data_IF_347459886353
#
_entry.id   IF_347459886353
#
_cell.length_a   1.000
_cell.length_b   1.000
_cell.length_c   1.000
_cell.angle_alpha   90.00
_cell.angle_beta   90.00
_cell.angle_gamma   90.00
#
_symmetry.space_group_name_H-M   'P 1'
#
loop_
_entity.id
_entity.type
_entity.pdbx_description
1 polymer ?
#
# COMPACT_ATOMS: atom_id res chain seq x y z
N UNK A 1 51.75 -8.40 -53.59
CA UNK A 1 52.88 -9.20 -53.55
C UNK A 1 53.31 -9.29 -52.09
N UNK A 2 53.47 -10.42 -51.19
CA UNK A 2 54.45 -10.25 -49.57
C UNK A 2 53.44 -9.83 -49.03
N UNK A 3 52.63 -10.44 -47.66
CA UNK A 3 53.27 -11.17 -47.23
C UNK A 3 54.83 -11.41 -46.44
N UNK A 4 54.80 -11.76 -44.81
CA UNK A 4 53.85 -11.81 -44.07
C UNK A 4 55.00 -11.81 -42.81
N UNK A 5 54.77 -11.61 -41.11
CA UNK A 5 54.30 -12.68 -40.29
C UNK A 5 54.87 -11.68 -38.54
N UNK A 6 53.63 -11.57 -38.28
CA UNK A 6 53.22 -12.31 -36.63
C UNK A 6 54.52 -11.98 -35.82
N UNK A 7 53.78 -11.30 -34.71
CA UNK A 7 53.90 -11.82 -32.94
C UNK A 7 52.98 -10.55 -32.15
N UNK A 8 51.77 -11.14 -31.01
CA UNK A 8 52.18 -11.05 -29.99
C UNK A 8 52.81 -10.05 -29.26
N UNK A 9 52.23 -10.11 -28.18
CA UNK A 9 50.70 -10.25 -26.98
C UNK A 9 51.23 -9.02 -25.76
N UNK A 10 50.02 -9.07 -25.16
CA UNK A 10 49.40 -8.42 -24.31
C UNK A 10 50.41 -7.22 -23.30
N UNK A 11 49.04 -6.17 -22.80
CA UNK A 11 48.30 -5.71 -21.58
C UNK A 11 47.50 -4.71 -21.70
N UNK A 12 46.53 -4.85 -21.83
CA UNK A 12 45.47 -4.11 -20.64
C UNK A 12 45.34 -2.76 -20.24
N UNK A 13 44.27 -2.43 -20.42
CA UNK A 13 43.40 -1.91 -19.66
C UNK A 13 41.91 -2.04 -19.87
N UNK A 14 41.32 -2.39 -19.75
CA UNK A 14 40.16 -2.36 -19.33
C UNK A 14 39.09 -1.81 -18.79
N UNK A 15 38.78 -0.43 -19.58
CA UNK A 15 37.20 0.38 -19.84
C UNK A 15 36.62 -1.13 -20.34
N UNK A 16 35.70 -1.38 -18.68
CA UNK A 16 34.28 -1.57 -18.57
C UNK A 16 33.57 -0.89 -19.21
N UNK A 17 33.10 -0.40 -20.12
CA UNK A 17 31.68 0.04 -21.15
C UNK A 17 31.03 -1.42 -21.18
N UNK A 18 29.96 -1.93 -20.25
CA UNK A 18 29.15 -2.67 -20.72
C UNK A 18 28.02 -2.21 -19.40
N UNK A 19 26.87 -2.26 -19.58
CA UNK A 19 25.89 -2.95 -21.05
C UNK A 19 24.61 -1.89 -21.02
N UNK A 20 24.57 -1.25 -22.31
CA UNK A 20 23.07 -1.24 -22.80
C UNK A 20 22.33 -2.22 -21.95
N UNK A 21 21.08 -1.43 -21.45
CA UNK A 21 19.82 -1.72 -20.50
C UNK A 21 19.29 -3.08 -21.57
N UNK A 22 19.58 -4.61 -21.40
CA UNK A 22 18.83 -5.33 -21.82
C UNK A 22 17.28 -5.14 -22.21
N UNK A 23 16.38 -4.60 -23.24
CA UNK A 23 15.19 -4.18 -23.62
C UNK A 23 14.74 -5.55 -23.40
N UNK A 24 14.20 -5.94 -22.60
CA UNK A 24 13.27 -7.25 -22.63
C UNK A 24 11.97 -6.43 -22.93
N UNK A 25 11.44 -7.31 -23.83
CA UNK A 25 9.90 -6.47 -24.09
C UNK A 25 8.79 -7.31 -23.29
N UNK A 26 8.09 -6.41 -22.51
CA UNK A 26 6.92 -6.67 -21.99
C UNK A 26 6.51 -6.91 -20.57
N UNK A 27 5.84 -5.55 -19.88
CA UNK A 27 5.24 -6.08 -18.58
C UNK A 27 4.34 -7.32 -18.58
N UNK A 28 4.65 -7.76 -17.45
CA UNK A 28 3.99 -8.63 -17.08
C UNK A 28 3.10 -8.91 -16.31
N UNK A 29 1.84 -8.15 -16.05
CA UNK A 29 0.49 -8.04 -15.63
C UNK A 29 0.07 -9.60 -15.72
N UNK A 30 0.04 -10.67 -14.37
CA UNK A 30 -0.31 -11.76 -14.46
C UNK A 30 -1.91 -11.77 -13.73
N UNK A 31 -2.77 -12.02 -14.30
CA UNK A 31 -3.68 -11.84 -13.90
C UNK A 31 -4.06 -12.79 -13.67
N UNK A 32 -4.09 -13.49 -12.35
CA UNK A 32 -4.53 -14.59 -11.15
C UNK A 32 -6.05 -14.82 -11.21
N UNK A 33 -6.35 -14.94 -12.07
CA UNK A 33 -8.33 -15.13 -12.60
C UNK A 33 -8.46 -16.87 -12.01
N UNK A 34 -9.22 -16.94 -10.77
CA UNK A 34 -9.56 -17.94 -10.32
C UNK A 34 -11.48 -17.99 -10.33
N UNK A 35 -11.83 -18.39 -11.50
CA UNK A 35 -13.16 -18.49 -11.65
C UNK A 35 -13.56 -19.04 -10.00
N UNK A 36 -14.25 -18.26 -9.59
CA UNK A 36 -15.31 -19.01 -8.26
C UNK A 36 -15.69 -20.17 -8.32
N UNK A 37 -14.98 -21.54 -7.61
CA UNK A 37 -15.65 -22.80 -7.46
C UNK A 37 -17.27 -21.97 -6.75
N UNK A 38 -18.07 -22.53 -7.87
CA UNK A 38 -19.84 -22.81 -6.86
C UNK A 38 -19.63 -24.01 -6.24
N UNK A 39 -19.48 -23.60 -4.52
CA UNK A 39 -19.90 -24.16 -3.62
C UNK A 39 -20.88 -24.18 -2.93
N UNK A 40 -22.00 -25.09 -3.82
CA UNK A 40 -23.03 -25.62 -3.50
C UNK A 40 -22.85 -25.88 -2.24
N UNK A 41 -24.05 -25.33 -0.97
CA UNK A 41 -23.94 -25.82 0.51
C UNK A 41 -24.24 -27.37 0.59
N UNK A 42 -23.39 -28.46 0.96
CA UNK A 42 -23.88 -29.40 1.55
C UNK A 42 -24.60 -29.66 2.69
N UNK A 43 -25.71 -29.53 2.72
CA UNK A 43 -26.53 -30.05 4.29
C UNK A 43 -25.17 -30.91 5.28
N UNK A 44 -24.53 -30.14 6.25
CA UNK A 44 -24.71 -31.45 7.21
C UNK A 44 -25.61 -31.27 8.48
N UNK A 45 -26.34 -32.35 8.43
CA UNK A 45 -26.73 -33.00 9.70
C UNK A 45 -26.40 -32.82 11.22
N UNK A 46 -27.03 -32.28 12.07
CA UNK A 46 -26.95 -32.29 13.39
C UNK A 46 -27.02 -33.61 14.08
N UNK A 47 -25.89 -34.33 14.54
CA UNK A 47 -25.68 -35.47 15.84
C UNK A 47 -25.10 -35.19 16.80
N UNK A 48 -25.68 -34.59 17.85
CA UNK A 48 -25.26 -34.46 18.75
C UNK A 48 -24.34 -35.31 19.78
N UNK A 49 -23.24 -34.45 20.88
CA UNK A 49 -23.35 -35.44 22.13
C UNK A 49 -22.29 -35.21 23.15
N UNK A 50 -22.77 -34.63 24.50
CA UNK A 50 -22.40 -34.24 25.45
C UNK A 50 -20.54 -33.61 25.63
N UNK A 51 -20.92 -33.18 26.96
CA UNK A 51 -19.93 -32.50 27.68
C UNK A 51 -18.35 -33.70 28.23
N UNK A 52 -17.35 -32.83 28.33
CA UNK A 52 -16.64 -33.50 29.47
C UNK A 52 -15.58 -32.08 29.06
N UNK A 53 -15.09 -31.38 30.11
CA UNK A 53 -14.63 -31.45 31.43
C UNK A 53 -12.91 -32.20 31.46
N UNK A 54 -12.23 -30.77 30.97
CA UNK A 54 -10.86 -31.25 31.31
C UNK A 54 -9.81 -29.66 31.73
N UNK A 55 -9.52 -29.79 33.12
CA UNK A 55 -8.61 -28.43 33.33
C UNK A 55 -7.53 -29.71 33.37
N UNK A 56 -6.27 -28.56 32.17
CA UNK A 56 -5.21 -28.61 32.26
C UNK A 56 -4.51 -27.53 32.60
N UNK A 57 -3.57 -26.86 33.72
CA UNK A 57 -3.06 -25.90 33.92
C UNK A 57 -1.55 -26.43 33.13
N UNK A 58 -1.36 -25.32 32.46
CA UNK A 58 0.50 -24.85 31.35
C UNK A 58 1.19 -23.68 32.15
N UNK A 59 1.67 -24.06 32.93
CA UNK A 59 2.67 -22.97 33.63
C UNK A 59 3.70 -23.60 32.55
N UNK A 60 3.58 -22.68 31.30
CA UNK A 60 4.54 -22.33 30.65
C UNK A 60 5.84 -21.48 31.00
N UNK A 61 6.42 -21.88 31.17
CA UNK A 61 8.25 -21.31 31.09
C UNK A 61 8.38 -20.11 30.38
N UNK A 62 8.34 -18.84 31.09
CA UNK A 62 8.67 -17.56 30.06
C UNK A 62 10.03 -17.58 29.45
N UNK A 63 10.54 -18.57 28.93
CA UNK A 63 11.68 -18.01 27.96
C UNK A 63 11.82 -16.69 27.30
N UNK A 64 12.10 -15.60 27.85
CA UNK A 64 12.43 -14.14 27.34
C UNK A 64 12.54 -14.28 25.88
N UNK A 65 11.70 -14.03 25.03
CA UNK A 65 11.99 -13.14 23.75
C UNK A 65 12.09 -12.05 23.88
N UNK A 66 13.46 -11.70 23.43
CA UNK A 66 13.70 -10.45 22.82
C UNK A 66 13.17 -9.59 22.06
N UNK A 67 12.27 -8.54 21.94
CA UNK A 67 11.97 -7.69 21.64
C UNK A 67 12.45 -7.06 20.36
N UNK A 68 12.58 -7.79 19.11
CA UNK A 68 13.27 -7.67 17.74
C UNK A 68 12.20 -7.80 16.53
N UNK A 69 11.10 -8.65 16.41
CA UNK A 69 10.70 -9.36 15.45
C UNK A 69 9.60 -9.40 15.01
N UNK A 70 8.75 -7.88 15.25
CA UNK A 70 7.33 -7.41 14.98
C UNK A 70 7.42 -7.05 13.40
N UNK A 71 7.74 -7.45 12.99
CA UNK A 71 6.99 -7.18 11.07
C UNK A 71 7.80 -6.62 9.99
N UNK A 72 9.18 -6.53 10.18
CA UNK A 72 9.82 -6.16 9.33
C UNK A 72 9.65 -7.08 8.10
N UNK A 73 9.43 -6.35 6.70
CA UNK A 73 8.84 -7.08 5.44
C UNK A 73 10.43 -7.10 4.73
N UNK A 74 10.76 -8.64 4.32
CA UNK A 74 11.94 -9.10 3.89
C UNK A 74 11.95 -9.05 2.16
N UNK A 75 13.11 -8.79 1.24
CA UNK A 75 12.78 -8.96 0.15
C UNK A 75 12.28 -10.56 -0.11
N UNK A 76 11.52 -10.87 -1.01
CA UNK A 76 10.41 -11.62 -1.55
C UNK A 76 9.34 -12.01 -0.75
N UNK A 77 8.74 -11.11 0.10
CA UNK A 77 8.01 -11.30 0.71
C UNK A 77 6.43 -11.20 -0.27
N UNK A 78 5.14 -11.18 -0.24
CA UNK A 78 4.37 -11.33 -0.74
C UNK A 78 4.10 -9.49 -0.10
N UNK A 79 4.01 -8.63 -0.67
CA UNK A 79 3.39 -7.49 -0.41
C UNK A 79 1.31 -6.99 -1.36
N UNK A 80 0.38 -7.24 -0.80
CA UNK A 80 -1.04 -7.34 -0.84
C UNK A 80 -1.27 -5.40 -1.05
N UNK A 81 -1.34 -5.50 -2.14
CA UNK A 81 -1.78 -3.57 -2.26
C UNK A 81 -3.40 -3.36 -2.79
N UNK A 82 -4.49 -3.12 -1.52
CA UNK A 82 -6.02 -3.10 -1.82
C UNK A 82 -6.45 -1.83 -2.06
N UNK A 83 -7.14 -1.86 -3.41
CA UNK A 83 -7.64 -0.61 -4.27
C UNK A 83 -6.29 -0.59 -5.11
N UNK A 84 -5.33 -1.81 -6.12
CA UNK A 84 -4.71 -1.57 -6.93
C UNK A 84 -5.06 -0.56 -8.15
N UNK A 85 -6.35 -0.66 -8.20
CA UNK A 85 -7.08 0.45 -9.97
C UNK A 85 -7.28 1.28 -8.94
N UNK A 86 -7.33 1.79 -8.21
CA UNK A 86 -7.38 3.47 -7.27
C UNK A 86 -6.46 4.69 -7.68
N UNK A 87 -6.82 5.10 -7.72
CA UNK A 87 -6.03 6.88 -7.84
C UNK A 87 -4.62 6.71 -7.32
N UNK A 88 -4.63 6.48 -6.13
CA UNK A 88 -3.15 6.34 -5.17
C UNK A 88 -2.76 4.84 -5.08
N UNK A 89 -3.65 3.82 -5.16
CA UNK A 89 -3.44 2.52 -5.26
C UNK A 89 -2.55 1.77 -6.43
N UNK A 90 -3.03 2.33 -7.83
CA UNK A 90 -2.00 2.13 -8.54
C UNK A 90 -0.88 2.53 -8.99
N UNK A 91 -0.57 3.79 -8.24
CA UNK A 91 0.72 4.35 -8.07
C UNK A 91 2.18 3.46 -7.01
N UNK A 92 1.40 3.27 -5.73
CA UNK A 92 1.65 2.46 -4.93
C UNK A 92 1.82 0.88 -5.83
N UNK A 93 1.08 0.25 -5.98
CA UNK A 93 1.45 -0.73 -6.56
C UNK A 93 2.36 -1.03 -7.55
N UNK A 94 2.69 0.46 -8.32
CA UNK A 94 3.49 0.07 -9.36
C UNK A 94 5.33 0.63 -8.75
N UNK A 95 4.64 1.64 -8.09
CA UNK A 95 6.03 1.80 -7.28
C UNK A 95 6.55 0.91 -6.67
N UNK A 96 5.74 0.20 -5.95
CA UNK A 96 6.55 -1.05 -5.02
C UNK A 96 6.89 -2.42 -6.27
N UNK A 97 6.25 -2.87 -7.39
CA UNK A 97 6.79 -3.22 -8.03
C UNK A 97 7.82 -3.28 -8.65
N UNK A 98 7.94 -1.67 -8.99
CA UNK A 98 9.26 -0.87 -9.72
C UNK A 98 10.95 -1.07 -8.29
N UNK A 99 10.79 -1.42 -7.52
CA UNK A 99 11.70 -1.83 -6.68
C UNK A 99 12.48 -2.94 -6.58
N UNK A 100 11.56 -3.94 -7.33
CA UNK A 100 11.66 -5.36 -7.64
C UNK A 100 12.33 -6.47 -6.51
N UNK A 101 11.87 -5.51 -5.22
CA UNK A 101 12.37 -6.57 -3.84
C UNK A 101 11.23 -7.20 -3.45
N UNK A 102 10.08 -7.24 -3.80
CA UNK A 102 8.65 -7.80 -3.23
C UNK A 102 7.86 -8.80 -4.55
N UNK A 103 7.16 -9.59 -3.89
CA UNK A 103 6.23 -10.43 -4.81
C UNK A 103 4.57 -9.62 -4.40
N UNK A 104 4.31 -8.22 -5.02
CA UNK A 104 3.25 -7.42 -5.46
C UNK A 104 1.86 -8.00 -5.93
N UNK A 105 1.04 -8.17 -4.97
CA UNK A 105 -0.40 -8.58 -5.41
C UNK A 105 -1.72 -7.21 -5.09
N UNK A 106 -2.02 -7.30 -6.59
CA UNK A 106 -3.20 -5.90 -6.39
C UNK A 106 -4.39 -6.98 -6.12
N UNK A 107 -5.12 -6.33 -4.70
CA UNK A 107 -6.70 -6.41 -4.45
C UNK A 107 -7.66 -5.75 -5.38
N UNK A 108 -8.48 -5.99 -6.41
CA UNK A 108 -9.42 -5.21 -7.16
C UNK A 108 -10.81 -6.06 -7.30
N UNK A 109 -11.59 -5.02 -7.25
CA UNK A 109 -13.05 -5.51 -7.66
C UNK A 109 -13.75 -6.21 -9.08
N UNK A 110 -12.41 -5.50 -9.75
CA UNK A 110 -12.33 -5.75 -11.69
C UNK A 110 -11.48 -6.05 -12.35
N UNK A 111 -10.44 -7.31 -12.53
CA UNK A 111 -9.73 -7.61 -12.50
C UNK A 111 -8.84 -7.08 -14.60
N UNK A 112 -9.97 -6.54 -15.69
CA UNK A 112 -9.86 -5.86 -16.66
C UNK A 112 -9.55 -4.52 -16.85
N UNK A 113 -10.35 -3.58 -15.85
CA UNK A 113 -9.96 -2.42 -15.43
C UNK A 113 -8.74 -2.31 -14.89
N UNK A 114 -8.55 -2.88 -14.06
CA UNK A 114 -7.53 -2.97 -13.66
C UNK A 114 -5.62 -3.45 -13.76
N UNK A 115 -6.22 -3.98 -15.07
CA UNK A 115 -4.61 -4.49 -15.88
C UNK A 115 -5.12 -3.34 -16.87
N UNK A 116 -5.44 -2.64 -17.69
CA UNK A 116 -5.72 -1.34 -18.34
C UNK A 116 -5.21 -0.66 -17.53
N UNK A 117 -5.88 -0.02 -16.03
CA UNK A 117 -4.89 1.06 -15.73
C UNK A 117 -3.54 0.82 -14.72
N UNK A 118 -3.12 -0.38 -14.90
CA UNK A 118 -2.16 -0.54 -14.61
C UNK A 118 -0.92 -0.71 -15.84
N UNK A 119 -1.81 -1.49 -17.47
CA UNK A 119 -0.55 -1.39 -18.00
C UNK A 119 -0.52 -0.10 -18.72
N UNK A 120 -1.66 1.00 -18.98
CA UNK A 120 -0.99 2.39 -19.19
C UNK A 120 -0.51 3.63 -18.60
N UNK A 121 -0.04 2.95 -17.36
CA UNK A 121 0.96 3.90 -16.79
C UNK A 121 2.01 2.91 -16.26
N UNK A 122 2.75 1.63 -16.49
CA UNK A 122 3.67 1.01 -16.25
C UNK A 122 4.61 1.13 -17.50
N UNK A 123 5.91 1.79 -17.49
CA UNK A 123 7.26 1.27 -18.23
C UNK A 123 7.55 0.22 -18.32
N UNK A 124 7.17 -0.54 -19.59
CA UNK A 124 8.14 -1.97 -19.74
C UNK A 124 8.55 -2.83 -18.06
N UNK A 125 7.92 -4.29 -18.20
CA UNK A 125 8.81 -4.91 -16.97
C UNK A 125 8.24 -5.34 -15.79
N UNK A 126 7.16 -4.61 -15.23
CA UNK A 126 6.37 -4.94 -14.30
C UNK A 126 5.93 -6.10 -13.68
N UNK A 127 6.09 -6.73 -13.07
CA UNK A 127 5.53 -8.09 -12.20
C UNK A 127 4.87 -7.64 -11.44
N UNK A 128 2.73 -7.45 -11.27
CA UNK A 128 1.92 -7.46 -10.65
C UNK A 128 0.73 -8.57 -10.60
N UNK A 129 1.00 -9.28 -9.53
CA UNK A 129 0.07 -10.57 -9.54
C UNK A 129 -1.59 -9.69 -9.19
N UNK A 130 -2.82 -9.82 -9.87
CA UNK A 130 -3.54 -9.41 -10.07
C UNK A 130 -4.68 -10.64 -9.31
N UNK A 131 -5.69 -10.35 -8.42
CA UNK A 131 -6.62 -11.00 -7.37
C UNK A 131 -7.83 -10.14 -7.35
N UNK A 132 -9.09 -11.13 -7.67
CA UNK A 132 -10.96 -10.48 -7.74
C UNK A 132 -11.10 -10.80 -5.94
N UNK A 133 -11.29 -9.27 -5.75
CA UNK A 133 -12.12 -9.96 -4.12
C UNK A 133 -12.73 -8.05 -4.31
N UNK A 134 -13.61 -8.15 -3.08
CA UNK A 134 -14.59 -6.70 -2.98
C UNK A 134 -14.10 -7.13 -1.32
N UNK A 135 -14.01 -5.45 -0.52
CA UNK A 135 -13.60 -4.97 0.74
C UNK A 135 -14.66 -5.60 1.87
N UNK A 136 -15.97 -5.46 1.39
CA UNK A 136 -17.25 -5.78 1.94
C UNK A 136 -17.38 -7.35 1.80
N UNK A 137 -16.75 -8.07 1.09
CA UNK A 137 -16.86 -9.76 1.31
C UNK A 137 -15.74 -10.43 1.67
N UNK A 138 -15.93 -10.23 2.90
CA UNK A 138 -14.85 -11.58 4.00
C UNK A 138 -14.38 -12.56 3.27
N UNK A 139 -14.96 -13.30 2.90
CA UNK A 139 -14.86 -14.46 1.87
C UNK A 139 -13.69 -14.07 0.89
N UNK A 140 -14.11 -13.14 0.14
CA UNK A 140 -13.13 -13.29 -1.44
C UNK A 140 -12.00 -12.39 -0.71
N UNK A 141 -11.68 -11.54 0.37
CA UNK A 141 -10.24 -11.53 1.04
C UNK A 141 -9.57 -12.58 1.59
N UNK A 142 -10.25 -13.68 1.77
CA UNK A 142 -9.41 -14.59 2.38
C UNK A 142 -8.22 -15.37 1.33
N UNK A 143 -8.94 -15.34 0.22
CA UNK A 143 -7.91 -16.01 -0.70
C UNK A 143 -6.59 -14.78 -1.15
N UNK A 144 -7.24 -13.62 -1.58
CA UNK A 144 -6.52 -12.51 -1.33
C UNK A 144 -5.61 -12.05 -0.62
N UNK A 145 -5.41 -12.17 0.59
CA UNK A 145 -4.28 -12.35 1.61
C UNK A 145 -3.90 -13.36 1.96
N UNK A 146 -3.92 -14.42 1.39
CA UNK A 146 -3.31 -15.83 1.63
C UNK A 146 -1.80 -15.65 1.51
N UNK A 147 -1.08 -15.95 2.42
CA UNK A 147 0.20 -15.59 2.27
C UNK A 147 1.35 -14.10 2.51
N UNK A 148 -0.15 -13.20 2.67
CA UNK A 148 0.43 -12.13 2.44
C UNK A 148 1.71 -11.77 3.96
N UNK A 149 2.80 -10.80 3.78
CA UNK A 149 3.12 -10.62 5.05
C UNK A 149 3.11 -9.01 5.15
N UNK A 150 2.92 -8.51 4.22
CA UNK A 150 2.19 -6.80 4.17
C UNK A 150 1.18 -7.03 3.52
N UNK A 151 0.48 -6.13 4.29
CA UNK A 151 -1.12 -5.27 3.20
C UNK A 151 -0.76 -3.73 3.45
N UNK A 152 -0.92 -3.40 2.19
CA UNK A 152 -1.28 -2.08 1.72
C UNK A 152 -2.86 -1.27 2.00
N UNK A 153 -3.54 -1.06 2.39
CA UNK A 153 -4.41 -0.96 2.49
C UNK A 153 -4.92 1.30 1.89
N UNK A 154 -4.72 0.92 0.59
CA UNK A 154 -4.96 2.42 -0.02
C UNK A 154 -6.35 2.07 -0.65
N UNK A 155 -7.78 2.13 0.12
CA UNK A 155 -8.76 2.04 0.43
C UNK A 155 -9.20 3.44 0.73
N UNK A 156 -10.59 4.13 0.58
CA UNK A 156 -10.85 5.50 1.09
C UNK A 156 -12.04 5.90 0.40
N UNK A 157 -13.16 6.33 0.61
CA UNK A 157 -13.80 6.92 0.44
C UNK A 157 -13.84 9.10 0.06
N UNK A 158 -14.43 9.35 -1.09
CA UNK A 158 -14.03 10.74 -1.21
C UNK A 158 -15.13 11.65 -0.18
N UNK A 159 -13.66 12.37 0.08
CA UNK A 159 -14.46 13.74 1.12
C UNK A 159 -16.22 13.62 1.22
N UNK A 160 -16.23 14.35 -0.01
CA UNK A 160 -17.38 14.52 -0.11
C UNK A 160 -18.50 13.73 -0.99
N UNK A 161 -19.83 13.32 -0.97
CA UNK A 161 -20.58 12.10 -1.49
C UNK A 161 -20.35 12.81 -3.05
N UNK A 162 -20.29 11.36 -3.70
CA UNK A 162 -19.96 11.10 -5.00
C UNK A 162 -20.36 10.48 -5.55
N UNK A 163 -20.69 10.15 -6.74
CA UNK A 163 -21.12 8.86 -7.37
C UNK A 163 -20.69 7.32 -6.75
N UNK A 164 -18.98 7.38 -6.28
CA UNK A 164 -18.39 6.66 -5.37
C UNK A 164 -19.07 6.08 -4.39
N UNK A 165 -19.89 6.38 -3.79
CA UNK A 165 -20.68 6.50 -2.52
C UNK A 165 -22.16 5.26 -2.68
N UNK A 166 -22.38 5.19 -4.36
CA UNK A 166 -23.52 4.76 -4.52
C UNK A 166 -22.92 3.21 -4.49
N UNK A 167 -24.09 2.04 -4.19
CA UNK A 167 -23.55 0.72 -3.86
C UNK A 167 -23.24 0.47 -2.68
N UNK A 168 -23.37 1.07 -1.35
CA UNK A 168 -23.68 0.66 -0.12
C UNK A 168 -22.02 1.02 0.35
N UNK A 169 -21.00 1.71 -0.75
CA UNK A 169 -19.83 2.53 -0.53
C UNK A 169 -19.98 3.75 0.22
N UNK A 170 -20.47 3.84 2.05
CA UNK A 170 -20.57 4.97 2.99
C UNK A 170 -18.99 4.59 3.41
N UNK A 171 -18.76 5.56 3.72
CA UNK A 171 -17.57 6.46 4.75
C UNK A 171 -17.37 4.88 5.92
N UNK A 172 -18.01 4.68 6.35
CA UNK A 172 -18.04 3.59 7.87
C UNK A 172 -17.64 2.09 6.74
N UNK A 173 -18.70 2.24 5.46
CA UNK A 173 -18.36 0.79 5.18
C UNK A 173 -16.87 0.46 5.00
N UNK A 174 -16.61 1.56 3.78
CA UNK A 174 -15.12 1.46 3.45
C UNK A 174 -14.24 2.19 4.32
N UNK A 175 -14.10 3.16 5.32
CA UNK A 175 -13.01 3.27 6.22
C UNK A 175 -12.92 2.97 7.32
N UNK A 176 -14.27 2.23 8.01
CA UNK A 176 -14.01 1.40 9.28
C UNK A 176 -14.49 -0.26 8.91
N UNK A 177 -15.61 -0.29 8.47
CA UNK A 177 -15.86 -2.22 8.52
C UNK A 177 -14.99 -2.98 7.43
N UNK A 178 -14.82 -2.15 6.14
CA UNK A 178 -13.71 -3.08 5.19
C UNK A 178 -12.14 -3.28 5.70
N UNK A 179 -12.24 -2.02 6.86
CA UNK A 179 -10.63 -2.05 7.03
C UNK A 179 -10.86 -3.31 8.48
N UNK A 180 -11.46 -3.64 9.31
CA UNK A 180 -11.75 -4.73 10.31
C UNK A 180 -12.07 -6.15 9.31
N UNK A 181 -12.25 -5.81 7.87
CA UNK A 181 -12.50 -7.12 7.18
C UNK A 181 -11.09 -7.66 6.56
N UNK A 182 -10.85 -6.76 6.28
CA UNK A 182 -9.01 -6.78 6.37
C UNK A 182 -7.96 -7.52 6.57
N UNK A 183 -8.15 -6.68 8.12
CA UNK A 183 -7.42 -7.07 9.28
C UNK A 183 -7.75 -8.56 9.73
N UNK A 184 -9.11 -9.39 9.89
CA UNK A 184 -9.42 -10.34 9.75
C UNK A 184 -9.06 -10.92 9.27
N UNK A 185 -9.40 -11.06 7.49
CA UNK A 185 -8.72 -12.44 6.61
C UNK A 185 -7.00 -12.03 6.49
N UNK A 186 -6.20 -11.04 7.03
CA UNK A 186 -5.31 -11.00 6.29
C UNK A 186 -4.77 -11.86 7.91
N UNK A 187 -4.94 -11.20 9.47
CA UNK A 187 -3.97 -12.22 10.62
C UNK A 187 -4.41 -13.56 10.32
N UNK A 188 -5.72 -14.00 10.14
CA UNK A 188 -6.08 -15.13 9.83
C UNK A 188 -5.42 -16.10 9.23
N UNK A 189 -4.99 -15.51 8.30
CA UNK A 189 -3.51 -16.40 7.43
C UNK A 189 -1.99 -16.36 8.11
N UNK A 190 -2.21 -16.04 9.56
CA UNK A 190 -0.80 -16.27 10.02
C UNK A 190 0.61 -15.87 9.65
N UNK A 191 0.47 -15.07 8.39
CA UNK A 191 2.03 -14.67 7.68
C UNK A 191 2.02 -13.05 7.76
N UNK A 192 0.95 -12.53 8.25
CA UNK A 192 0.95 -11.26 8.64
C UNK A 192 1.97 -10.70 9.03
N UNK A 193 3.22 -9.40 8.73
CA UNK A 193 4.04 -9.07 9.44
C UNK A 193 3.66 -7.70 9.28
N UNK A 194 2.97 -6.52 8.26
CA UNK A 194 3.01 -5.44 8.98
C UNK A 194 1.68 -5.48 7.99
N UNK A 195 0.65 -4.22 8.14
CA UNK A 195 -0.52 -3.27 8.09
C UNK A 195 0.04 -1.74 7.80
N UNK A 196 -0.25 -1.52 6.68
CA UNK A 196 -0.05 -0.06 6.15
C UNK A 196 -1.21 0.37 6.04
N UNK A 197 -2.05 1.54 6.17
CA UNK A 197 -3.17 2.22 6.20
C UNK A 197 -3.36 3.49 5.57
N UNK A 198 -3.62 3.68 4.40
CA UNK A 198 -4.15 5.61 4.26
C UNK A 198 -5.25 6.05 5.05
N UNK A 199 -4.56 6.60 5.78
CA UNK A 199 -6.30 7.48 6.64
C UNK A 199 -5.98 8.83 5.67
N UNK A 200 -5.74 10.15 6.67
CA UNK A 200 -6.07 11.61 6.29
C UNK A 200 -5.14 12.27 7.75
N UNK A 201 -4.65 13.73 7.04
CA UNK A 201 -4.89 14.45 7.99
C UNK A 201 -6.49 14.86 8.78
N UNK A 202 -6.36 16.01 10.08
CA UNK A 202 -7.37 15.93 10.39
C UNK A 202 -8.24 14.80 10.84
N UNK A 203 -7.92 13.52 11.06
CA UNK A 203 -8.39 12.31 11.54
C UNK A 203 -8.57 12.63 13.32
N UNK A 204 -7.36 13.21 13.69
CA UNK A 204 -7.72 13.70 14.91
C UNK A 204 -8.04 15.25 15.67
N UNK A 205 -8.40 16.00 14.49
CA UNK A 205 -8.50 17.09 14.99
C UNK A 205 -10.12 17.38 14.30
N UNK A 206 -10.95 16.20 13.75
CA UNK A 206 -12.07 16.34 12.96
C UNK A 206 -13.64 17.27 13.51
N UNK A 207 -12.87 17.93 14.92
CA UNK A 207 -13.49 18.63 15.89
C UNK A 207 -13.63 20.48 15.37
N UNK A 208 -11.93 20.70 14.64
CA UNK A 208 -11.26 21.96 13.94
C UNK A 208 -11.73 22.28 12.61
N UNK A 209 -11.91 23.42 12.62
CA UNK A 209 -11.88 24.32 11.26
C UNK A 209 -10.46 23.87 10.99
N UNK A 210 -10.61 23.64 9.25
CA UNK A 210 -11.87 23.49 8.24
C UNK A 210 -12.33 21.53 8.43
N UNK A 211 -11.71 20.93 9.52
CA UNK A 211 -11.58 19.63 9.48
C UNK A 211 -13.61 19.18 9.52
N UNK A 212 -13.74 20.53 9.98
CA UNK A 212 -15.48 20.04 10.64
C UNK A 212 -16.40 20.23 8.85
N UNK A 213 -15.92 20.56 8.33
CA UNK A 213 -16.01 20.81 6.85
C UNK A 213 -16.11 19.94 6.01
N UNK A 214 -15.07 19.41 6.13
CA UNK A 214 -14.64 17.94 5.80
C UNK A 214 -15.29 16.74 6.39
N UNK A 215 -15.18 16.77 7.71
CA UNK A 215 -16.66 15.72 8.39
C UNK A 215 -17.94 16.00 8.29
N UNK A 216 -18.59 16.86 7.70
CA UNK A 216 -19.41 16.95 7.46
C UNK A 216 -20.37 15.95 7.09
N UNK A 217 -19.39 14.58 6.45
CA UNK A 217 -20.29 13.09 6.14
C UNK A 217 -19.69 12.40 7.05
N UNK A 218 -18.88 12.21 8.01
CA UNK A 218 -18.45 11.55 8.92
C UNK A 218 -17.34 10.93 8.16
N UNK A 219 -16.66 11.01 7.48
CA UNK A 219 -15.06 10.49 6.81
C UNK A 219 -14.55 10.42 7.87
N UNK A 220 -14.33 11.84 8.68
CA UNK A 220 -13.27 11.35 9.33
C UNK A 220 -13.01 10.57 10.98
N UNK A 221 -14.47 10.42 11.48
CA UNK A 221 -14.89 9.62 12.36
C UNK A 221 -15.03 8.21 11.66
N UNK A 222 -14.83 7.77 10.20
CA UNK A 222 -15.10 6.37 9.97
C UNK A 222 -13.53 6.10 9.97
N UNK A 223 -12.88 6.98 9.54
CA UNK A 223 -11.07 6.61 9.33
C UNK A 223 -10.59 6.62 10.70
N UNK A 224 -10.92 6.89 11.49
CA UNK A 224 -10.59 7.37 13.19
C UNK A 224 -10.92 5.96 13.67
N UNK A 225 -11.85 5.37 13.67
CA UNK A 225 -12.34 4.37 13.80
C UNK A 225 -11.12 2.49 12.79
N UNK A 226 -11.49 3.12 12.06
CA UNK A 226 -10.32 2.17 11.53
C UNK A 226 -9.00 2.24 11.37
N UNK A 227 -8.50 3.11 11.75
CA UNK A 227 -6.97 3.38 12.09
C UNK A 227 -6.98 2.57 13.97
N UNK A 228 -8.00 2.99 14.78
CA UNK A 228 -8.17 2.05 16.49
C UNK A 228 -8.44 0.95 16.26
N UNK A 229 -8.66 0.66 15.33
CA UNK A 229 -8.93 -1.21 14.35
C UNK A 229 -8.06 -1.51 14.26
N UNK A 230 -6.88 -1.01 13.42
CA UNK A 230 -5.39 -1.25 13.01
C UNK A 230 -5.02 -1.62 14.22
N UNK A 231 -4.63 -0.23 15.25
CA UNK A 231 -3.98 -0.72 16.28
C UNK A 231 -4.31 -1.86 17.38
N UNK A 232 -5.42 -1.70 17.77
CA UNK A 232 -6.19 -2.99 18.06
C UNK A 232 -5.53 -4.30 17.64
N UNK A 233 -6.01 -4.78 16.46
CA UNK A 233 -5.38 -5.85 15.95
C UNK A 233 -4.13 -5.85 15.85
N UNK A 234 -3.13 -5.21 15.14
CA UNK A 234 -1.98 -5.21 15.43
C UNK A 234 -1.32 -5.77 17.03
N UNK A 235 -1.55 -5.15 18.20
CA UNK A 235 -1.34 -5.42 19.30
C UNK A 235 -2.38 -6.71 19.59
N UNK A 236 -3.51 -7.53 19.26
CA UNK A 236 -3.86 -8.27 19.33
C UNK A 236 -3.33 -9.90 18.64
N UNK A 237 -2.98 -9.10 16.93
CA UNK A 237 -2.31 -10.40 16.49
C UNK A 237 -0.81 -10.27 16.47
N UNK A 238 -0.30 -9.49 17.11
CA UNK A 238 1.70 -9.44 17.21
C UNK A 238 2.44 -8.97 16.00
N UNK A 239 1.52 -8.46 15.11
CA UNK A 239 1.82 -7.58 13.94
C UNK A 239 2.61 -6.27 13.68
N UNK A 240 3.20 -5.99 13.07
CA UNK A 240 3.23 -4.43 12.95
C UNK A 240 2.42 -3.48 12.29
N UNK A 241 2.28 -2.18 12.25
CA UNK A 241 1.62 -1.29 11.70
C UNK A 241 2.18 0.15 11.30
N UNK A 242 1.61 0.92 10.44
CA UNK A 242 2.20 2.42 9.91
C UNK A 242 0.70 2.33 9.51
N UNK A 243 0.28 3.60 9.97
CA UNK A 243 -0.68 4.76 9.67
C UNK A 243 -0.44 6.16 8.77
N UNK A 244 -0.47 5.97 7.26
CA UNK A 244 0.07 7.15 6.89
C UNK A 244 -1.37 8.33 6.62
N UNK A 245 -1.35 9.40 7.08
CA UNK A 245 -1.60 10.70 6.74
C UNK A 245 -1.37 11.51 5.76
N UNK A 246 -1.56 11.43 4.19
CA UNK A 246 -1.52 12.44 3.73
C UNK A 246 -2.14 13.43 3.67
N UNK A 247 -1.37 14.55 3.37
CA UNK A 247 -2.12 16.02 3.52
C UNK A 247 -3.24 16.09 2.15
N UNK A 248 -3.78 17.15 1.54
CA UNK A 248 -4.55 17.07 0.70
C UNK A 248 -3.98 17.04 -0.83
N UNK A 249 -4.79 15.92 -1.36
CA UNK A 249 -3.50 15.28 -2.42
C UNK A 249 -3.98 16.11 -3.74
N UNK A 250 -2.91 16.66 -4.17
CA UNK A 250 -3.23 17.72 -5.71
C UNK A 250 -2.02 17.44 -6.16
N UNK A 251 -1.89 17.88 -7.63
CA UNK A 251 -0.96 18.09 -8.05
C UNK A 251 0.52 17.07 -8.66
N UNK A 252 -0.30 16.39 -9.65
CA UNK A 252 0.82 15.71 -10.72
C UNK A 252 0.14 15.54 -12.09
N UNK A 253 0.76 15.63 -12.96
CA UNK A 253 0.58 15.39 -14.84
C UNK A 253 -0.01 14.53 -15.08
N UNK A 254 0.31 13.04 -14.01
CA UNK A 254 -0.30 12.06 -14.50
C UNK A 254 -1.93 11.51 -14.05
N UNK A 255 -3.03 12.83 -13.48
CA UNK A 255 -3.90 12.46 -13.15
C UNK A 255 -4.92 13.95 -13.84
N UNK A 256 -4.48 13.87 -15.32
CA UNK A 256 -5.37 14.56 -16.49
C UNK A 256 -6.09 13.59 -16.47
N UNK A 257 -7.29 12.87 -15.65
CA UNK A 257 -8.45 12.30 -15.12
C UNK A 257 -9.03 11.96 -14.23
N UNK A 258 -9.66 12.87 -13.90
CA UNK A 258 -10.86 13.25 -12.78
C UNK A 258 -12.09 14.34 -13.68
N UNK A 259 -13.23 13.73 -13.98
CA UNK A 259 -14.42 13.77 -14.86
C UNK A 259 -15.00 15.30 -14.17
N UNK A 260 -14.12 16.39 -13.84
CA UNK A 260 -14.57 17.35 -13.13
C UNK A 260 -14.86 18.77 -14.04
N UNK A 261 -13.82 18.89 -15.58
CA UNK A 261 -14.63 19.66 -16.64
C UNK A 261 -13.71 20.77 -15.90
N UNK A 262 -12.70 21.40 -15.13
CA UNK A 262 -12.38 21.95 -14.50
C UNK A 262 -10.70 22.40 -15.87
N UNK A 263 -10.93 23.40 -16.26
CA UNK A 263 -9.47 23.56 -17.61
C UNK A 263 -8.58 23.58 -16.31
N UNK A 264 -7.22 23.48 -17.19
CA UNK A 264 -5.94 23.62 -16.39
C UNK A 264 -5.70 25.49 -16.17
N UNK A 265 -5.49 25.16 -14.71
CA UNK A 265 -5.33 26.68 -14.13
C UNK A 265 -4.29 27.01 -15.03
N UNK A 266 -4.29 28.29 -15.43
CA UNK A 266 -2.43 28.78 -16.43
C UNK A 266 -1.76 29.26 -15.44
N UNK A 267 -1.79 28.41 -14.00
CA UNK A 267 -0.71 28.76 -12.80
C UNK A 267 -0.22 27.28 -12.95
N UNK A 268 0.64 26.76 -13.51
CA UNK A 268 1.16 25.69 -13.63
C UNK A 268 2.72 26.54 -12.77
N UNK A 269 2.90 25.82 -11.50
CA UNK A 269 4.06 26.25 -11.87
C UNK A 269 5.49 26.21 -12.29
N UNK A 270 6.16 27.18 -12.02
CA UNK A 270 7.40 27.81 -12.82
C UNK A 270 8.74 26.28 -12.91
N UNK A 271 9.11 26.07 -13.71
CA UNK A 271 10.24 24.96 -13.78
C UNK A 271 11.58 25.16 -12.54
N UNK A 272 11.25 25.25 -11.67
CA UNK A 272 12.24 25.16 -10.52
C UNK A 272 12.03 25.33 -9.51
N UNK A 273 10.70 25.24 -9.12
CA UNK A 273 9.04 25.96 -8.08
C UNK A 273 8.75 24.01 -7.76
N UNK A 274 9.30 22.92 -7.65
CA UNK A 274 8.63 21.61 -7.84
C UNK A 274 9.11 21.37 -6.22
N UNK A 275 7.82 21.23 -5.27
CA UNK A 275 7.46 20.94 -3.99
C UNK A 275 7.31 19.17 -4.12
N UNK A 276 8.80 18.82 -4.67
CA UNK A 276 8.90 17.34 -4.40
C UNK A 276 9.50 16.60 -3.22
N UNK A 277 10.25 17.38 -2.12
CA UNK A 277 10.62 17.42 -1.51
C UNK A 277 9.47 16.77 0.13
N UNK A 278 9.81 15.79 0.42
CA UNK A 278 8.48 15.05 1.90
C UNK A 278 8.68 15.38 2.99
N UNK A 279 7.92 16.16 4.09
CA UNK A 279 7.93 16.13 5.17
C UNK A 279 7.41 15.02 6.01
N UNK A 280 7.77 14.29 6.50
CA UNK A 280 7.21 13.17 7.70
C UNK A 280 7.13 14.00 9.03
N UNK A 281 6.06 13.74 9.56
CA UNK A 281 5.54 14.09 11.13
C UNK A 281 4.89 13.42 11.86
N UNK A 282 5.33 12.52 13.05
CA UNK A 282 4.76 11.77 13.94
C UNK A 282 3.26 12.63 14.73
N UNK A 283 2.07 12.07 14.56
CA UNK A 283 0.93 12.64 14.84
C UNK A 283 0.00 13.05 13.65
N UNK A 284 -0.97 13.91 14.09
CA UNK A 284 -1.71 14.43 12.98
C UNK A 284 -1.17 16.40 13.40
N UNK A 285 -0.81 17.11 13.72
CA UNK A 285 -0.56 18.14 13.85
C UNK A 285 -0.18 19.06 12.30
N UNK A 286 0.74 18.52 11.59
CA UNK A 286 0.59 19.41 10.01
C UNK A 286 -0.36 19.40 9.11
N UNK A 287 -1.07 20.19 8.57
CA UNK A 287 -1.54 20.62 7.55
C UNK A 287 -0.78 20.79 6.25
N UNK A 288 -1.18 20.35 4.78
CA UNK A 288 -0.47 20.98 3.41
C UNK A 288 -1.16 20.07 2.71
N UNK A 289 -0.11 20.30 1.43
CA UNK A 289 -1.09 19.44 0.51
C UNK A 289 0.52 18.45 0.03
N UNK A 290 -0.19 17.57 -0.95
CA UNK A 290 1.04 16.48 -0.96
C UNK A 290 0.72 15.92 -2.79
N UNK A 291 1.64 15.68 -3.35
CA UNK A 291 1.53 14.98 -4.75
C UNK A 291 0.85 13.57 -4.73
N UNK A 292 0.57 12.81 -5.66
CA UNK A 292 0.25 11.55 -5.76
C UNK A 292 1.20 10.63 -5.95
N UNK A 293 2.15 11.33 -6.61
CA UNK A 293 3.80 10.41 -6.89
C UNK A 293 4.37 10.44 -5.41
N UNK A 294 4.27 11.18 -4.64
CA UNK A 294 5.03 11.05 -3.52
C UNK A 294 4.18 10.64 -2.16
N UNK A 295 2.78 10.75 -2.39
CA UNK A 295 2.00 9.57 -1.91
C UNK A 295 2.36 8.18 -1.66
N UNK A 296 3.08 7.95 -3.17
CA UNK A 296 3.08 6.73 -3.81
C UNK A 296 4.03 6.22 -2.76
N UNK A 297 5.30 7.10 -3.13
CA UNK A 297 6.50 6.74 -3.00
C UNK A 297 6.70 6.01 -1.16
N UNK A 298 6.06 7.32 -0.86
CA UNK A 298 6.03 7.38 1.05
C UNK A 298 5.73 6.04 1.40
N UNK A 299 4.56 5.29 0.80
CA UNK A 299 4.21 3.98 1.16
C UNK A 299 4.91 3.18 0.72
N UNK A 300 5.72 2.71 -0.54
CA UNK A 300 6.59 2.43 -0.89
C UNK A 300 7.64 2.36 0.33
N UNK A 301 8.58 3.46 0.96
CA UNK A 301 9.40 3.36 1.67
C UNK A 301 8.88 3.01 3.11
N UNK A 302 7.77 2.92 3.50
CA UNK A 302 7.13 2.88 4.76
C UNK A 302 6.78 1.42 4.71
N UNK A 303 6.73 0.65 3.72
CA UNK A 303 7.04 -1.05 3.71
C UNK A 303 7.94 -1.61 3.92
N UNK A 304 9.52 -0.70 3.30
CA UNK A 304 10.70 -1.50 3.47
C UNK A 304 11.14 -0.52 4.73
N UNK A 305 10.83 0.41 5.61
CA UNK A 305 11.33 1.14 6.73
C UNK A 305 11.07 0.68 8.15
N UNK A 306 12.09 0.01 8.83
CA UNK A 306 11.68 -0.29 10.35
C UNK A 306 11.65 0.68 10.87
N UNK A 307 11.74 2.32 10.58
CA UNK A 307 11.46 3.77 11.07
C UNK A 307 10.07 3.37 11.16
N UNK A 308 9.28 3.03 10.19
CA UNK A 308 8.02 3.58 10.31
C UNK A 308 6.95 2.40 10.96
N UNK A 309 7.52 1.25 11.50
CA UNK A 309 6.94 0.24 12.94
C UNK A 309 6.02 0.68 13.81
N UNK A 310 5.22 0.62 13.90
CA UNK A 310 3.99 1.39 15.19
C UNK A 310 3.96 2.96 14.73
N UNK A 311 4.07 3.18 13.47
CA UNK A 311 3.80 4.96 13.82
C UNK A 311 2.62 5.26 12.95
N UNK A 312 2.11 6.23 13.62
CA UNK A 312 0.93 7.19 12.87
C UNK A 312 1.85 8.39 12.39
N UNK A 313 1.72 8.96 11.05
CA UNK A 313 2.34 10.27 10.87
C UNK A 313 1.75 10.78 9.63
N UNK A 314 1.76 11.86 9.65
CA UNK A 314 1.43 12.86 8.49
C UNK A 314 2.71 12.70 7.62
N UNK A 315 1.88 13.12 6.22
CA UNK A 315 2.81 13.35 5.23
C UNK A 315 2.36 14.86 4.36
N UNK A 316 3.58 15.92 4.28
CA UNK A 316 2.56 16.99 3.25
C UNK A 316 4.25 16.92 1.97
N UNK A 317 4.24 17.72 0.89
CA UNK A 317 4.73 17.95 0.35
C UNK A 317 5.84 19.40 0.79
N UNK A 318 7.12 19.57 0.65
CA UNK A 318 7.40 20.90 0.83
C UNK A 318 8.41 21.57 0.11
N UNK A 319 9.56 22.49 -0.14
CA UNK A 319 9.92 22.62 -0.88
C UNK A 319 11.80 21.59 -0.89
N UNK A 320 11.79 21.53 -2.00
CA UNK A 320 13.23 20.73 -2.51
C UNK A 320 12.94 19.39 -3.66
N UNK A 321 14.06 18.73 -3.30
CA UNK A 321 14.21 18.04 -4.77
C UNK A 321 13.06 16.27 -3.83
N UNK A 322 13.47 15.62 -4.78
CA UNK A 322 12.53 14.22 -4.19
C UNK A 322 13.96 13.70 -3.66
N UNK A 323 13.06 13.16 -2.61
CA UNK A 323 14.32 12.39 -1.08
C UNK A 323 15.39 11.31 -2.11
N UNK A 324 16.59 11.66 -1.34
CA UNK A 324 17.46 10.03 -1.46
C UNK A 324 17.08 9.23 -1.16
N UNK A 325 17.63 7.82 -1.11
CA UNK A 325 17.39 6.82 -0.37
C UNK A 325 17.99 7.33 1.32
N UNK A 326 18.95 7.50 1.63
CA UNK A 326 19.65 8.30 2.41
C UNK A 326 18.65 9.59 3.06
N UNK A 327 17.76 10.30 2.46
CA UNK A 327 17.19 11.12 3.12
C UNK A 327 15.77 10.52 3.58
N UNK A 328 15.52 9.21 2.86
CA UNK A 328 14.39 8.57 3.27
C UNK A 328 14.40 8.20 4.39
N UNK A 329 15.98 7.21 4.96
CA UNK A 329 15.84 6.88 6.19
C UNK A 329 16.10 7.73 7.23
N UNK A 330 16.64 8.73 7.26
CA UNK A 330 17.12 9.62 8.20
C UNK A 330 15.09 10.55 8.74
N UNK A 331 14.52 10.54 6.95
CA UNK A 331 13.13 11.35 7.61
C UNK A 331 12.35 9.80 8.55
N UNK A 332 12.46 8.58 7.94
CA UNK A 332 11.87 7.83 8.87
C UNK A 332 12.47 7.69 10.70
N UNK A 333 13.50 7.76 10.63
CA UNK A 333 14.05 7.72 11.69
C UNK A 333 13.84 8.93 12.72
N UNK A 334 13.58 10.23 12.23
CA UNK A 334 12.97 11.05 12.95
C UNK A 334 11.44 10.70 13.59
N UNK A 335 10.52 10.11 13.20
CA UNK A 335 9.11 9.85 13.14
C UNK A 335 9.20 8.71 14.75
#
# INVERSE_FOLDING_TARGET
MAWAVSAAVLLASSFLTHSEAFFSPGSTVRVVGREALSHTPAKCSSAGRTRAGAKLGATASRSSMSAAAGGEILEGDTVVVVGASGGIGRLVTQSLASTGKYKVKGLVRNLEKAKEALLSSAGGGLEIELEQGDILDESSLVAAMKGAACVVACTGTTAFPSKRWKGGNTPDAVDNLAVGNMLRAAAGGGSLKRFVLLSSVGVTRADKFPFVILNAFGVLDAKAKGEAAVRKAAKEGGFGYSIVRPGQIKGDPFLAYSNSGAALSPDAPEKGSAKRMVSLRQGDSEAGDVNPSSVAEVFTQTVGQTGAIGKSFTVINSLGNVPSQGTWDELFAKL
#
